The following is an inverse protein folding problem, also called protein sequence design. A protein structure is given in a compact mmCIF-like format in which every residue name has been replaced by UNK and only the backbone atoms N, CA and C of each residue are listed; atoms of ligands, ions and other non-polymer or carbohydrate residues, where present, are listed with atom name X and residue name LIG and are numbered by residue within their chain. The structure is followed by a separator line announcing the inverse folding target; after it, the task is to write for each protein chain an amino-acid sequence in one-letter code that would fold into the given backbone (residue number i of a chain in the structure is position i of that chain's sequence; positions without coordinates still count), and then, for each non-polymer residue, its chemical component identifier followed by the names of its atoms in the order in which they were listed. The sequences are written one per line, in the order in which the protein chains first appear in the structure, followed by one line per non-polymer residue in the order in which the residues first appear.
data_IF_808958189498
#
_entry.id   IF_808958189498
#
_cell.length_a   1.000
_cell.length_b   1.000
_cell.length_c   1.000
_cell.angle_alpha   90.00
_cell.angle_beta   90.00
_cell.angle_gamma   90.00
#
_symmetry.space_group_name_H-M   'P 1'
#
loop_
_entity.id
_entity.type
_entity.pdbx_description
1 polymer ?
#
# COMPACT_ATOMS: atom_id res chain seq x y z
N UNK A 1 -35.52 -22.39 54.06
CA UNK A 1 -36.42 -22.81 53.66
C UNK A 1 -36.25 -21.13 52.62
N UNK A 2 -36.00 -21.44 51.38
CA UNK A 2 -35.69 -20.08 50.18
C UNK A 2 -36.84 -20.34 49.17
N UNK A 3 -37.42 -19.56 48.46
CA UNK A 3 -38.10 -19.76 47.11
C UNK A 3 -37.48 -19.91 46.24
N UNK A 4 -38.03 -20.68 45.21
CA UNK A 4 -37.96 -21.05 43.78
C UNK A 4 -38.22 -19.63 43.29
N UNK A 5 -37.44 -19.11 42.16
CA UNK A 5 -37.75 -17.88 41.14
C UNK A 5 -37.55 -18.55 40.20
N UNK A 6 -38.92 -18.42 39.50
CA UNK A 6 -39.23 -19.19 38.20
C UNK A 6 -38.76 -18.33 36.89
N UNK A 7 -38.01 -19.10 36.20
CA UNK A 7 -37.76 -18.25 34.57
C UNK A 7 -38.85 -18.25 34.09
N UNK A 8 -38.78 -17.28 32.80
CA UNK A 8 -39.92 -16.56 32.25
C UNK A 8 -39.74 -17.59 30.72
N UNK A 9 -40.74 -18.46 29.97
CA UNK A 9 -40.46 -18.66 29.06
C UNK A 9 -40.72 -17.72 27.89
N UNK A 10 -39.90 -17.72 27.03
CA UNK A 10 -39.76 -17.23 25.81
C UNK A 10 -40.68 -17.21 24.69
N UNK A 11 -41.65 -16.76 23.80
CA UNK A 11 -42.57 -17.02 22.79
C UNK A 11 -41.63 -17.23 21.65
N UNK A 12 -41.47 -18.06 20.89
CA UNK A 12 -41.29 -17.57 19.87
C UNK A 12 -41.87 -17.37 18.23
N UNK A 13 -41.86 -16.33 17.71
CA UNK A 13 -42.72 -15.23 16.78
C UNK A 13 -43.22 -17.04 15.45
N UNK A 14 -44.46 -16.77 15.32
CA UNK A 14 -45.44 -17.60 14.09
C UNK A 14 -44.88 -16.98 12.91
N UNK A 15 -43.90 -17.62 12.22
CA UNK A 15 -43.94 -17.92 10.68
C UNK A 15 -45.06 -17.36 9.93
N UNK A 16 -45.65 -16.70 8.98
CA UNK A 16 -46.30 -16.27 8.49
C UNK A 16 -45.76 -16.77 6.77
N UNK A 17 -46.76 -18.13 6.08
CA UNK A 17 -46.65 -18.07 4.72
C UNK A 17 -47.58 -17.40 3.68
N UNK A 18 -46.80 -16.77 3.08
CA UNK A 18 -47.27 -15.81 2.20
C UNK A 18 -47.80 -17.58 1.07
N UNK A 19 -48.48 -17.15 -0.01
CA UNK A 19 -49.21 -18.05 -0.94
C UNK A 19 -49.38 -17.49 -1.60
N UNK A 20 -48.33 -18.10 -3.26
CA UNK A 20 -48.07 -17.89 -4.51
C UNK A 20 -49.46 -18.34 -5.26
N UNK A 21 -50.08 -16.98 -6.09
CA UNK A 21 -50.80 -17.15 -6.80
C UNK A 21 -50.30 -16.90 -8.37
N UNK A 22 -50.56 -18.11 -8.97
CA UNK A 22 -49.87 -18.46 -10.64
C UNK A 22 -50.99 -18.04 -11.02
N UNK A 23 -51.20 -17.19 -11.97
CA UNK A 23 -51.75 -16.83 -13.16
C UNK A 23 -50.89 -16.75 -14.17
N UNK A 24 -51.39 -17.98 -15.37
CA UNK A 24 -50.30 -17.56 -16.55
C UNK A 24 -51.68 -17.67 -17.74
N UNK A 25 -51.35 -16.05 -17.99
CA UNK A 25 -52.01 -15.83 -19.69
C UNK A 25 -50.68 -15.88 -20.69
N UNK A 26 -50.70 -16.66 -21.43
CA UNK A 26 -49.69 -16.75 -22.13
C UNK A 26 -50.43 -16.04 -23.55
N UNK A 27 -50.12 -14.77 -23.87
CA UNK A 27 -50.09 -14.33 -24.99
C UNK A 27 -48.67 -14.32 -25.67
N UNK A 28 -49.10 -14.60 -27.42
CA UNK A 28 -47.86 -14.27 -28.28
C UNK A 28 -47.76 -13.11 -28.72
N UNK A 29 -46.80 -12.50 -29.05
CA UNK A 29 -46.67 -11.35 -29.70
C UNK A 29 -46.39 -11.52 -31.12
N UNK A 30 -47.05 -10.89 -32.02
CA UNK A 30 -46.74 -10.96 -33.14
C UNK A 30 -45.08 -10.60 -33.92
N UNK A 31 -44.70 -11.21 -34.58
CA UNK A 31 -43.27 -10.62 -35.65
C UNK A 31 -43.13 -9.23 -36.15
N UNK A 32 -42.72 -8.14 -35.58
CA UNK A 32 -41.97 -7.05 -36.24
C UNK A 32 -41.03 -7.50 -36.45
N UNK A 33 -41.25 -6.88 -38.03
CA UNK A 33 -39.93 -7.19 -38.88
C UNK A 33 -38.61 -5.83 -38.26
N UNK A 34 -37.71 -5.46 -37.57
CA UNK A 34 -36.91 -4.78 -37.33
C UNK A 34 -36.03 -5.19 -38.50
N UNK A 35 -35.79 -3.73 -39.17
CA UNK A 35 -34.80 -3.59 -40.21
C UNK A 35 -33.61 -3.51 -39.26
N UNK A 36 -32.62 -3.84 -39.66
CA UNK A 36 -31.36 -3.93 -39.03
C UNK A 36 -30.68 -2.54 -39.45
N UNK A 37 -30.33 -1.59 -38.28
CA UNK A 37 -29.95 -0.38 -38.47
C UNK A 37 -28.77 -0.18 -38.03
N UNK A 38 -27.86 -0.62 -38.99
CA UNK A 38 -25.89 -0.87 -38.46
C UNK A 38 -25.73 0.70 -38.45
N UNK A 39 -25.99 0.92 -37.51
CA UNK A 39 -25.37 1.98 -36.41
C UNK A 39 -24.03 1.76 -36.08
N UNK A 40 -23.21 2.65 -37.00
CA UNK A 40 -21.58 2.29 -36.61
C UNK A 40 -21.41 3.07 -35.40
N UNK A 41 -21.15 2.46 -34.38
CA UNK A 41 -20.53 2.70 -33.25
C UNK A 41 -19.22 3.61 -32.89
N UNK A 42 -19.19 4.86 -33.57
CA UNK A 42 -17.75 5.46 -33.64
C UNK A 42 -17.49 5.55 -31.72
N UNK A 43 -16.91 4.83 -31.80
CA UNK A 43 -16.02 5.25 -30.22
C UNK A 43 -15.56 6.68 -30.19
N UNK A 44 -16.00 7.15 -29.01
CA UNK A 44 -15.33 8.75 -29.18
C UNK A 44 -13.62 8.32 -28.75
N UNK A 45 -12.89 8.47 -29.73
CA UNK A 45 -11.17 8.74 -29.09
C UNK A 45 -11.15 9.82 -28.68
N UNK A 46 -11.38 9.44 -26.99
CA UNK A 46 -10.59 10.19 -26.10
C UNK A 46 -9.32 10.90 -26.23
N UNK A 47 -9.06 11.83 -26.78
CA UNK A 47 -7.67 12.45 -26.96
C UNK A 47 -7.17 12.45 -25.60
N UNK A 48 -6.61 11.22 -24.88
CA UNK A 48 -5.76 11.50 -23.41
C UNK A 48 -4.81 12.22 -23.41
N UNK A 49 -4.72 12.89 -22.61
CA UNK A 49 -3.94 14.29 -22.39
C UNK A 49 -2.51 13.84 -21.96
N UNK A 50 -1.35 14.55 -22.99
CA UNK A 50 0.18 13.88 -22.31
C UNK A 50 0.10 13.67 -20.88
N UNK A 51 -0.52 14.43 -20.14
CA UNK A 51 -0.08 14.32 -19.07
C UNK A 51 -0.35 13.42 -18.30
N UNK A 52 -1.49 12.55 -18.94
CA UNK A 52 -2.32 11.18 -18.25
C UNK A 52 -1.30 9.60 -18.69
N UNK A 53 -0.54 10.10 -19.49
CA UNK A 53 0.34 8.73 -20.41
C UNK A 53 1.53 9.32 -19.49
N UNK A 54 1.79 10.11 -18.94
CA UNK A 54 3.27 10.65 -17.78
C UNK A 54 3.16 10.25 -17.02
N UNK A 55 2.31 10.27 -15.91
CA UNK A 55 1.81 10.00 -14.62
C UNK A 55 0.99 8.32 -14.94
N UNK A 56 0.92 7.60 -16.11
CA UNK A 56 0.60 6.32 -16.73
C UNK A 56 1.80 5.74 -16.41
N UNK A 57 2.88 5.53 -17.33
CA UNK A 57 4.31 5.46 -17.38
C UNK A 57 4.98 5.38 -15.56
N UNK A 58 4.31 6.20 -15.08
CA UNK A 58 5.58 6.89 -14.01
C UNK A 58 5.48 5.29 -12.79
N UNK A 59 4.01 4.85 -12.54
CA UNK A 59 3.60 4.30 -11.77
C UNK A 59 4.05 2.99 -12.64
N UNK A 60 3.75 2.56 -13.86
CA UNK A 60 4.44 1.43 -14.51
C UNK A 60 5.95 0.96 -14.21
N UNK A 61 6.65 2.01 -14.18
CA UNK A 61 7.74 2.15 -14.04
C UNK A 61 8.36 1.28 -12.24
N UNK A 62 7.79 1.79 -11.60
CA UNK A 62 8.06 1.57 -9.94
C UNK A 62 7.22 0.26 -9.86
N UNK A 63 6.86 -0.35 -11.01
CA UNK A 63 6.15 -2.25 -10.57
C UNK A 63 7.14 -2.52 -11.04
N UNK A 64 8.19 -2.41 -11.82
CA UNK A 64 9.14 -3.07 -12.41
C UNK A 64 10.30 -3.09 -11.71
N UNK A 65 11.02 -1.69 -11.29
CA UNK A 65 11.68 -1.27 -10.23
C UNK A 65 12.21 -1.91 -8.84
N UNK A 66 11.22 -2.82 -8.01
CA UNK A 66 11.34 -2.82 -6.96
C UNK A 66 12.93 -3.75 -6.06
N UNK A 67 13.52 -4.26 -7.20
CA UNK A 67 14.92 -5.32 -7.17
C UNK A 67 15.68 -4.40 -7.16
N UNK A 68 16.41 -3.37 -5.99
CA UNK A 68 17.56 -2.77 -5.99
C UNK A 68 18.10 -3.66 -5.36
N UNK A 69 19.07 -4.10 -6.48
CA UNK A 69 20.36 -4.76 -6.72
C UNK A 69 21.31 -3.92 -5.84
N UNK A 70 21.56 -3.63 -4.84
CA UNK A 70 22.60 -3.16 -3.82
C UNK A 70 23.91 -4.27 -3.61
N UNK A 71 24.61 -3.87 -4.91
CA UNK A 71 25.96 -4.55 -4.78
C UNK A 71 26.98 -4.11 -4.09
N UNK A 72 27.21 -4.56 -3.26
CA UNK A 72 28.18 -3.68 -2.11
C UNK A 72 29.37 -5.18 -2.49
N UNK A 73 30.31 -4.21 -3.13
CA UNK A 73 31.62 -4.90 -3.00
C UNK A 73 32.28 -4.50 -2.04
N UNK A 74 32.15 -5.90 -1.09
CA UNK A 74 33.22 -5.51 0.26
C UNK A 74 34.74 -6.32 0.42
N UNK A 75 35.29 -5.37 0.03
CA UNK A 75 37.09 -5.80 0.63
C UNK A 75 37.47 -5.68 2.08
N UNK A 76 37.51 -5.81 3.21
CA UNK A 76 38.76 -5.40 3.76
C UNK A 76 38.21 -5.83 5.60
N UNK A 77 38.85 -6.77 6.21
CA UNK A 77 38.78 -7.53 7.59
C UNK A 77 39.00 -5.71 8.22
N UNK A 78 37.57 -5.41 9.54
CA UNK A 78 37.71 -4.30 10.45
C UNK A 78 38.46 -4.61 11.79
N UNK A 79 39.32 -3.97 12.13
CA UNK A 79 40.14 -3.93 13.48
C UNK A 79 38.76 -3.07 14.11
N UNK A 80 38.18 -3.17 15.28
CA UNK A 80 37.52 -2.70 16.19
C UNK A 80 37.79 -1.81 16.56
N UNK A 81 37.47 -0.15 15.77
CA UNK A 81 37.81 0.91 16.27
C UNK A 81 36.60 1.30 16.56
N UNK A 82 35.91 2.23 17.14
CA UNK A 82 34.83 2.79 17.24
C UNK A 82 34.46 3.79 15.85
N UNK A 83 34.01 3.63 15.12
CA UNK A 83 33.84 4.28 13.83
C UNK A 83 33.04 5.05 14.03
N UNK A 84 32.66 6.22 14.08
CA UNK A 84 31.74 7.21 13.99
C UNK A 84 31.55 7.53 12.38
N UNK A 85 30.15 6.98 12.43
CA UNK A 85 29.60 6.57 10.72
C UNK A 85 29.36 7.66 10.49
N UNK A 86 30.17 8.09 9.17
CA UNK A 86 29.43 9.41 8.73
C UNK A 86 28.05 9.37 8.09
N UNK A 87 28.28 10.82 7.96
CA UNK A 87 26.29 10.82 7.78
C UNK A 87 26.08 10.33 6.10
N UNK A 88 26.68 10.11 5.46
CA UNK A 88 26.91 9.79 4.01
C UNK A 88 26.70 8.12 3.88
N UNK A 89 27.14 7.58 4.96
CA UNK A 89 26.78 6.08 5.55
C UNK A 89 25.51 5.87 6.04
N UNK A 90 25.14 6.67 6.65
CA UNK A 90 23.60 6.71 7.39
C UNK A 90 22.38 6.57 6.35
N UNK A 91 22.88 7.97 5.21
CA UNK A 91 21.61 7.77 4.18
C UNK A 91 21.90 6.96 3.20
N UNK A 92 23.07 6.21 3.07
CA UNK A 92 23.88 5.04 2.16
C UNK A 92 22.84 3.49 2.89
N UNK A 93 22.19 3.60 4.12
CA UNK A 93 21.54 2.82 4.45
C UNK A 93 22.46 1.68 5.08
N UNK A 94 23.74 1.95 4.96
CA UNK A 94 24.92 1.37 6.03
C UNK A 94 24.65 1.40 7.11
N UNK A 95 24.16 1.92 7.52
CA UNK A 95 24.47 2.33 9.59
C UNK A 95 22.64 1.55 10.11
N UNK A 96 23.11 0.76 11.39
CA UNK A 96 21.64 0.39 12.13
C UNK A 96 21.68 1.27 12.95
N UNK A 97 20.40 2.15 12.85
CA UNK A 97 20.34 2.96 13.71
C UNK A 97 19.25 2.83 14.51
N UNK A 98 19.34 3.43 15.85
CA UNK A 98 18.05 3.37 16.75
C UNK A 98 16.94 4.13 16.26
N UNK A 99 16.07 4.14 17.27
CA UNK A 99 14.89 5.45 16.89
C UNK A 99 15.42 6.68 16.81
N UNK A 100 16.04 7.20 18.12
CA UNK A 100 16.32 8.50 18.09
C UNK A 100 17.45 8.82 17.32
N UNK A 101 18.49 8.01 16.54
CA UNK A 101 19.45 8.38 15.57
C UNK A 101 18.51 8.27 13.99
N UNK A 102 17.64 7.26 13.71
CA UNK A 102 16.68 7.72 12.58
C UNK A 102 16.15 9.29 12.27
N UNK A 103 15.27 9.61 13.95
CA UNK A 103 14.72 10.75 14.13
C UNK A 103 16.01 11.83 13.53
N UNK A 104 17.22 11.93 14.09
CA UNK A 104 17.89 12.65 13.90
C UNK A 104 18.39 13.18 12.57
N UNK A 105 18.77 11.82 12.00
CA UNK A 105 18.56 11.88 10.68
C UNK A 105 18.12 12.41 9.88
N UNK A 106 17.22 11.88 9.95
CA UNK A 106 15.71 12.48 8.99
C UNK A 106 15.55 13.96 9.34
N UNK A 107 15.86 14.49 10.08
CA UNK A 107 15.86 15.89 10.61
C UNK A 107 17.13 17.01 10.58
N UNK A 108 17.75 16.08 9.95
CA UNK A 108 18.96 16.36 9.30
C UNK A 108 19.04 16.74 7.33
N UNK A 109 18.41 15.83 7.39
CA UNK A 109 17.97 15.59 5.83
C UNK A 109 17.03 16.45 5.15
N UNK A 110 16.30 17.08 6.09
CA UNK A 110 15.06 18.14 5.67
C UNK A 110 14.40 17.70 5.09
N UNK A 111 13.55 16.29 4.44
CA UNK A 111 12.84 16.36 3.80
C UNK A 111 11.86 15.27 4.65
N UNK A 112 10.54 14.80 4.37
CA UNK A 112 9.32 14.62 4.72
C UNK A 112 9.80 12.70 4.62
N UNK A 113 9.88 12.07 5.30
CA UNK A 113 10.36 10.45 5.68
C UNK A 113 8.72 9.86 6.47
N UNK A 114 8.47 9.06 5.75
CA UNK A 114 7.11 7.86 6.26
C UNK A 114 7.72 6.63 6.69
N UNK A 115 6.89 6.15 8.06
CA UNK A 115 7.50 4.74 8.78
C UNK A 115 6.36 4.38 9.01
N UNK A 116 6.15 3.48 9.71
CA UNK A 116 5.09 2.56 10.20
C UNK A 116 5.19 2.62 11.82
N UNK A 117 6.53 3.43 12.15
CA UNK A 117 6.66 3.88 14.25
C UNK A 117 7.52 2.86 14.29
N UNK A 118 8.14 2.91 15.62
CA UNK A 118 8.93 2.42 16.25
C UNK A 118 8.55 1.01 16.59
N UNK A 119 9.59 -0.02 16.56
CA UNK A 119 9.29 -1.41 16.84
C UNK A 119 10.20 -1.86 17.76
N UNK A 120 9.77 -2.74 18.95
CA UNK A 120 10.36 -2.78 20.18
C UNK A 120 11.64 -3.49 19.66
N UNK A 121 12.79 -3.67 20.30
CA UNK A 121 14.16 -4.19 20.05
C UNK A 121 14.73 -4.07 18.39
N UNK A 122 13.81 -3.35 17.67
CA UNK A 122 14.50 -3.19 15.85
C UNK A 122 15.58 -2.04 16.23
N UNK A 123 16.39 -2.16 14.89
CA UNK A 123 17.07 -1.24 14.41
C UNK A 123 16.41 -0.46 13.04
N UNK A 124 17.07 0.39 12.06
CA UNK A 124 16.33 0.89 11.13
C UNK A 124 17.88 1.47 10.38
N UNK A 125 17.70 0.49 9.10
CA UNK A 125 18.36 1.71 8.17
C UNK A 125 17.46 2.91 7.29
N UNK A 126 18.35 3.86 6.95
CA UNK A 126 17.72 5.16 6.47
C UNK A 126 18.60 5.06 4.82
N UNK A 127 17.96 4.61 3.68
CA UNK A 127 18.49 5.11 2.24
C UNK A 127 17.88 6.21 1.80
N UNK A 128 19.25 6.87 1.20
CA UNK A 128 18.47 7.91 0.27
C UNK A 128 19.33 8.14 -0.64
N UNK A 129 18.59 7.72 -1.72
CA UNK A 129 19.31 7.69 -3.28
C UNK A 129 19.34 9.02 -3.52
N UNK A 130 19.99 9.32 -4.70
CA UNK A 130 19.48 10.51 -5.59
C UNK A 130 17.96 10.69 -6.25
N UNK A 131 16.92 11.31 -6.19
CA UNK A 131 16.07 11.92 -6.74
C UNK A 131 14.71 11.70 -5.78
N UNK A 132 14.72 12.23 -4.05
CA UNK A 132 13.83 12.26 -3.77
C UNK A 132 13.40 11.31 -3.20
N UNK A 133 13.90 9.69 -3.15
CA UNK A 133 13.09 8.87 -2.33
C UNK A 133 13.84 8.43 -1.35
N UNK A 134 13.06 8.00 -0.47
CA UNK A 134 14.17 7.70 1.19
C UNK A 134 13.02 5.95 1.16
N UNK A 135 13.85 5.45 1.80
CA UNK A 135 13.40 3.99 2.32
C UNK A 135 14.27 4.01 3.81
N UNK A 136 12.92 3.47 4.51
CA UNK A 136 13.30 2.95 5.89
C UNK A 136 13.43 1.84 6.01
N UNK A 137 13.98 0.69 6.21
CA UNK A 137 14.27 -0.73 6.75
C UNK A 137 14.34 -0.92 8.29
N UNK A 138 13.52 -2.17 8.54
CA UNK A 138 13.27 -2.42 9.69
C UNK A 138 14.02 -3.89 9.94
N UNK A 139 14.81 -3.54 11.24
CA UNK A 139 16.17 -4.30 11.02
C UNK A 139 15.36 -5.49 12.74
N UNK A 140 15.13 -6.19 12.70
CA UNK A 140 14.45 -7.29 14.11
C UNK A 140 16.02 -7.11 14.83
N UNK A 141 15.63 -7.18 15.85
CA UNK A 141 16.79 -7.08 17.03
C UNK A 141 18.19 -6.27 16.55
N UNK A 142 18.12 -5.33 15.18
CA UNK A 142 19.72 -5.09 14.80
C UNK A 142 20.26 -5.69 13.69
N UNK A 143 19.54 -6.96 13.62
CA UNK A 143 20.39 -8.12 12.98
C UNK A 143 20.00 -7.65 10.84
N UNK A 144 20.96 -8.11 10.38
CA UNK A 144 20.70 -8.32 8.80
C UNK A 144 20.79 -7.08 7.94
N UNK A 145 21.67 -6.30 8.83
CA UNK A 145 22.61 -4.97 8.22
C UNK A 145 23.04 -5.86 6.63
N UNK A 146 23.35 -6.38 6.62
CA UNK A 146 24.26 -6.88 5.44
C UNK A 146 23.46 -7.92 4.87
N UNK A 147 22.33 -8.17 4.90
CA UNK A 147 21.36 -9.33 4.10
C UNK A 147 20.74 -8.37 2.97
N UNK A 148 21.03 -8.68 1.84
CA UNK A 148 20.12 -8.21 0.30
C UNK A 148 18.89 -8.42 0.17
N UNK A 149 18.45 -9.93 0.93
CA UNK A 149 16.95 -10.22 0.61
C UNK A 149 16.30 -9.82 0.99
N UNK A 150 14.65 -9.91 0.43
CA UNK A 150 13.85 -8.95 0.86
C UNK A 150 12.90 -10.05 1.82
N UNK A 151 13.55 -9.77 3.08
CA UNK A 151 13.33 -10.65 4.08
C UNK A 151 12.88 -9.67 4.98
N UNK A 152 12.54 -8.07 5.18
CA UNK A 152 12.22 -7.00 5.58
C UNK A 152 11.44 -6.19 5.40
N UNK A 153 10.91 -5.35 6.33
CA UNK A 153 9.68 -4.47 6.44
C UNK A 153 10.83 -3.33 5.85
N UNK A 154 9.88 -3.03 4.09
CA UNK A 154 10.91 -1.32 4.35
C UNK A 154 9.56 -0.60 3.89
N UNK A 155 9.83 0.54 4.06
CA UNK A 155 8.31 1.43 4.10
C UNK A 155 9.07 2.65 3.05
N UNK A 156 9.20 2.62 2.00
CA UNK A 156 9.58 3.69 0.83
C UNK A 156 8.59 5.05 1.09
N UNK A 157 9.10 6.04 0.79
CA UNK A 157 8.74 7.65 0.61
C UNK A 157 9.04 8.18 -0.74
N UNK A 158 7.63 8.07 -2.02
CA UNK A 158 8.51 9.00 -3.15
C UNK A 158 7.54 10.12 -3.54
N UNK A 159 8.64 11.02 -3.70
CA UNK A 159 8.01 12.48 -4.19
C UNK A 159 7.36 12.24 -5.28
N UNK A 160 5.76 12.47 -5.65
CA UNK A 160 4.99 11.93 -6.46
C UNK A 160 4.17 13.11 -6.65
N UNK A 161 4.20 13.89 -7.77
CA UNK A 161 3.02 14.64 -8.12
C UNK A 161 1.64 13.82 -8.31
N UNK A 162 0.36 14.64 -7.77
CA UNK A 162 -0.95 13.64 -7.85
C UNK A 162 -0.86 12.76 -7.37
N UNK A 163 0.21 12.29 -6.22
CA UNK A 163 0.31 10.66 -5.49
C UNK A 163 -1.34 10.15 -5.38
N UNK A 164 -2.43 10.69 -4.80
CA UNK A 164 -3.53 10.57 -4.60
C UNK A 164 -4.22 9.84 -5.50
N UNK A 165 -4.21 11.02 -6.58
CA UNK A 165 -5.29 10.20 -8.01
C UNK A 165 -4.64 9.31 -8.62
N UNK A 166 -3.26 9.39 -8.82
CA UNK A 166 -2.65 8.42 -9.60
C UNK A 166 -2.35 6.82 -8.70
N UNK A 167 -2.77 7.09 -7.88
CA UNK A 167 -2.73 5.92 -6.71
C UNK A 167 -3.87 4.67 -6.71
N UNK A 168 -4.84 5.79 -7.05
CA UNK A 168 -6.57 5.61 -7.18
C UNK A 168 -6.71 4.90 -8.74
N UNK A 169 -6.21 5.14 -9.58
CA UNK A 169 -6.12 4.89 -11.15
C UNK A 169 -5.05 3.98 -11.16
N UNK A 170 -4.28 3.59 -10.46
CA UNK A 170 -3.34 2.37 -10.42
C UNK A 170 -4.08 0.82 -10.32
N UNK A 171 -5.90 1.03 -9.68
CA UNK A 171 -6.94 0.03 -9.54
C UNK A 171 -7.56 -0.15 -10.56
N UNK A 172 -7.71 0.79 -12.04
CA UNK A 172 -7.62 0.01 -13.39
C UNK A 172 -6.94 -0.19 -13.95
N UNK A 173 -5.50 -0.83 -13.61
CA UNK A 173 -4.54 -1.80 -13.80
C UNK A 173 -5.02 -3.53 -13.56
N UNK A 174 -4.81 -4.32 -14.64
CA UNK A 174 -4.81 -6.10 -14.43
C UNK A 174 -4.22 -6.00 -13.59
N UNK A 175 -5.52 -6.63 -12.36
CA UNK A 175 -4.85 -7.27 -11.41
C UNK A 175 -5.14 -5.94 -10.17
N UNK A 176 -5.30 -5.01 -10.18
CA UNK A 176 -5.11 -4.19 -9.17
C UNK A 176 -6.34 -3.99 -8.50
N UNK A 177 -5.68 -3.64 -7.06
CA UNK A 177 -6.85 -3.66 -6.65
C UNK A 177 -6.34 -1.74 -5.36
N UNK A 178 -8.01 -1.30 -5.63
CA UNK A 178 -8.36 0.06 -5.02
C UNK A 178 -8.88 0.10 -4.07
N UNK A 179 -8.87 1.02 -2.84
CA UNK A 179 -9.89 1.24 -1.79
C UNK A 179 -9.67 2.92 -1.14
N UNK A 180 -9.78 3.03 -0.51
CA UNK A 180 -10.22 4.38 0.12
C UNK A 180 -9.81 4.11 2.19
N UNK A 181 -8.92 4.09 2.50
CA UNK A 181 -8.83 3.65 3.80
C UNK A 181 -9.41 4.61 4.94
N UNK A 182 -9.45 3.88 6.26
CA UNK A 182 -10.25 4.58 7.29
C UNK A 182 -9.88 6.18 7.48
N UNK A 183 -8.79 6.61 7.20
CA UNK A 183 -8.03 7.89 7.11
C UNK A 183 -8.49 8.78 5.99
N UNK A 184 -9.04 8.04 5.14
CA UNK A 184 -9.12 8.96 3.28
C UNK A 184 -7.98 8.84 2.74
N UNK A 185 -6.68 7.82 3.03
CA UNK A 185 -5.89 7.78 2.22
C UNK A 185 -5.95 6.28 1.13
N UNK A 186 -5.70 7.07 -0.52
CA UNK A 186 -5.98 6.21 -1.51
C UNK A 186 -4.70 4.92 -1.62
N UNK A 187 -5.34 3.45 -1.05
CA UNK A 187 -4.92 2.30 -1.35
C UNK A 187 -4.54 1.49 -2.08
N UNK A 188 -3.21 1.41 -2.64
CA UNK A 188 -3.40 0.26 -4.05
C UNK A 188 -2.51 -0.79 -4.23
N UNK A 189 -2.67 -1.92 -4.19
CA UNK A 189 -1.86 -3.06 -4.74
C UNK A 189 -2.36 -4.03 -5.65
N UNK A 190 -1.14 -4.62 -6.41
CA UNK A 190 -1.98 -6.00 -7.64
C UNK A 190 -1.66 -7.23 -6.45
N UNK A 191 -2.52 -8.04 -6.92
CA UNK A 191 -2.92 -9.21 -6.91
C UNK A 191 -1.27 -10.30 -7.21
N UNK A 192 -0.47 -9.65 -8.19
CA UNK A 192 0.50 -10.54 -8.73
C UNK A 192 1.64 -10.22 -7.86
N UNK A 193 1.55 -8.95 -7.08
CA UNK A 193 3.15 -8.50 -5.98
C UNK A 193 2.38 -8.07 -5.30
N UNK A 194 1.41 -8.61 -4.43
CA UNK A 194 0.64 -8.36 -3.32
C UNK A 194 1.58 -7.92 -1.94
N UNK A 195 2.76 -8.05 -2.03
CA UNK A 195 3.70 -7.94 -0.76
C UNK A 195 3.99 -6.23 -0.66
N UNK A 196 3.56 -5.84 -2.39
CA UNK A 196 3.70 -4.19 -2.06
C UNK A 196 2.55 -3.77 -2.23
N UNK A 197 2.31 -2.56 -1.24
CA UNK A 197 1.22 -1.78 -0.97
C UNK A 197 1.56 -0.27 -0.95
N UNK A 198 0.64 0.41 -1.63
CA UNK A 198 0.84 1.81 -2.13
C UNK A 198 0.02 2.41 -1.15
N UNK A 199 0.46 3.51 -0.54
CA UNK A 199 -0.83 4.32 -0.04
C UNK A 199 -0.36 6.36 -0.36
N UNK A 200 -1.30 6.71 -0.76
CA UNK A 200 -1.00 8.12 -0.86
C UNK A 200 -2.66 9.22 0.08
N UNK A 201 -1.99 9.83 0.52
CA UNK A 201 -3.27 10.98 1.08
C UNK A 201 -3.39 12.28 0.61
N UNK A 202 -4.58 12.52 0.70
CA UNK A 202 -5.03 13.95 -0.48
C UNK A 202 -4.10 14.90 -0.14
N UNK A 203 -4.31 15.56 -0.92
CA UNK A 203 -3.18 16.69 -1.06
C UNK A 203 -2.06 16.75 -0.65
N UNK A 204 -1.12 15.49 -0.64
CA UNK A 204 0.24 15.42 -0.55
C UNK A 204 0.73 14.62 -1.68
N UNK A 205 1.83 15.27 -2.16
CA UNK A 205 2.57 14.81 -3.31
C UNK A 205 3.85 13.97 -2.77
N UNK A 206 3.04 12.97 -2.03
CA UNK A 206 4.07 11.56 -1.27
C UNK A 206 3.00 10.20 -1.96
N UNK A 207 4.07 9.39 -2.66
CA UNK A 207 3.31 7.68 -2.56
C UNK A 207 4.57 7.10 -1.50
N UNK A 208 3.62 6.51 -0.83
CA UNK A 208 4.36 5.72 0.53
C UNK A 208 3.86 4.11 0.38
N UNK A 209 5.11 3.28 -0.02
CA UNK A 209 5.08 2.18 -0.46
C UNK A 209 5.44 1.22 0.57
N UNK A 210 4.63 0.09 1.08
CA UNK A 210 5.06 -0.63 2.77
C UNK A 210 5.20 -1.81 1.73
N UNK A 211 6.03 -2.33 1.68
CA UNK A 211 6.70 -3.75 1.47
C UNK A 211 6.73 -4.54 2.70
N UNK A 212 6.46 -6.24 2.75
CA UNK A 212 6.32 -6.71 3.79
C UNK A 212 6.93 -8.42 3.24
N UNK A 213 7.64 -9.14 3.23
CA UNK A 213 7.40 -10.34 2.69
C UNK A 213 5.95 -11.52 3.02
N UNK A 214 5.04 -10.65 4.42
CA UNK A 214 4.00 -11.22 4.54
C UNK A 214 2.93 -9.99 3.60
N UNK A 215 2.16 -10.71 2.62
CA UNK A 215 1.41 -9.80 2.25
C UNK A 215 0.19 -9.13 2.85
N UNK A 216 -0.17 -9.97 3.83
CA UNK A 216 -1.41 -9.43 4.64
C UNK A 216 -0.94 -8.34 6.00
N UNK A 217 0.45 -8.83 6.16
CA UNK A 217 1.14 -7.85 6.81
C UNK A 217 1.55 -6.12 6.31
N UNK A 218 1.63 -5.85 5.09
CA UNK A 218 1.60 -5.13 4.22
C UNK A 218 0.68 -4.43 4.18
N UNK A 219 -0.26 -5.12 3.86
CA UNK A 219 -2.02 -4.53 3.83
C UNK A 219 -2.75 -3.87 5.06
N UNK A 220 -1.87 -4.56 6.66
CA UNK A 220 -2.62 -3.92 7.09
C UNK A 220 -1.95 -3.01 8.11
N UNK A 221 -0.66 -2.95 7.61
CA UNK A 221 0.26 -1.53 7.73
C UNK A 221 -0.45 -0.39 7.27
N UNK A 222 -1.03 -0.71 5.81
CA UNK A 222 -1.06 0.24 4.79
C UNK A 222 -2.59 0.93 5.26
N UNK A 223 -3.39 -0.20 6.00
CA UNK A 223 -4.86 0.14 5.81
C UNK A 223 -5.22 0.49 7.23
N UNK A 224 -4.27 0.43 8.15
CA UNK A 224 -4.77 0.42 9.81
C UNK A 224 -4.48 2.08 9.92
N UNK A 225 -5.05 2.81 10.68
CA UNK A 225 -5.05 4.01 11.19
C UNK A 225 -4.07 4.57 12.05
N UNK A 226 -3.21 5.61 11.47
CA UNK A 226 -1.98 5.90 12.42
C UNK A 226 -0.76 5.29 12.15
N UNK A 227 -1.03 3.80 11.55
CA UNK A 227 0.35 2.88 11.12
C UNK A 227 1.54 3.72 10.31
N UNK A 228 0.83 4.28 9.22
CA UNK A 228 1.85 5.37 8.85
C UNK A 228 1.98 6.28 9.10
N UNK A 229 3.40 6.99 9.49
CA UNK A 229 3.44 8.62 10.16
C UNK A 229 4.80 8.73 9.46
N UNK A 230 5.02 10.24 9.66
CA UNK A 230 6.12 10.93 9.31
C UNK A 230 7.16 10.67 10.49
N UNK A 231 8.64 10.37 10.66
CA UNK A 231 9.36 10.21 11.39
C UNK A 231 9.72 11.68 11.73
N UNK A 232 9.63 11.47 13.16
CA UNK A 232 9.72 12.87 14.07
C UNK A 232 10.34 12.99 15.16
#
# INVERSE_FOLDING_TARGET
MTPDQEKPVRKTPKVRQSTVVTDSTVVAPKRARVKAITAELETPKAKMSQNSKTALLMIAAFLAGSIITYSITSSSTPTPVASTSTFTEVIGGKVALTESELIAAVKKLGVDVYWAGSVKGAKYTLAVPADGQAYVRYLPNGDGLTDTKPNYVVIATYTTANAFSATQAAGNQSNGVTFINTEGAAVYYNKDTPTNVYVAYPNLNYQIEVFDPIAATALDIASKQGALRLVK
#
